data_IF_731074400958
#
_entry.id   IF_731074400958
#
_cell.length_a   1.000
_cell.length_b   1.000
_cell.length_c   1.000
_cell.angle_alpha   90.00
_cell.angle_beta   90.00
_cell.angle_gamma   90.00
#
_symmetry.space_group_name_H-M   'P 1'
#
loop_
_entity.id
_entity.type
_entity.pdbx_description
1 polymer ?
#
# COMPACT_ATOMS: atom_id res chain seq x y z
N UNK A 1 17.94 2.33 -44.49
CA UNK A 1 18.17 1.70 -43.35
C UNK A 1 18.66 0.31 -43.99
N UNK A 2 19.46 -0.27 -44.03
CA UNK A 2 20.31 -1.74 -43.40
C UNK A 2 19.79 -2.89 -42.55
N UNK A 3 19.58 -3.81 -43.13
CA UNK A 3 19.36 -4.67 -41.76
C UNK A 3 20.06 -4.93 -40.46
N UNK A 4 21.03 -4.55 -40.78
CA UNK A 4 22.14 -3.90 -39.41
C UNK A 4 21.44 -2.92 -38.56
N UNK A 5 21.47 -1.64 -39.62
CA UNK A 5 20.73 -0.52 -38.84
C UNK A 5 19.53 -0.77 -38.13
N UNK A 6 18.39 -1.33 -38.62
CA UNK A 6 17.28 -1.92 -38.02
C UNK A 6 17.26 -2.88 -36.79
N UNK A 7 18.56 -3.75 -36.63
CA UNK A 7 18.32 -4.67 -35.69
C UNK A 7 18.82 -4.19 -34.74
N UNK A 8 20.19 -2.68 -34.63
CA UNK A 8 20.62 -2.14 -33.78
C UNK A 8 19.89 -1.04 -33.34
N UNK A 9 19.20 -0.42 -34.07
CA UNK A 9 17.69 0.38 -33.53
C UNK A 9 16.47 -0.01 -32.57
N UNK A 10 16.50 -1.41 -33.08
CA UNK A 10 15.40 -2.52 -32.10
C UNK A 10 15.63 -2.98 -30.79
N UNK A 11 17.47 -3.19 -30.93
CA UNK A 11 18.42 -3.53 -29.04
C UNK A 11 18.33 -2.19 -29.04
N UNK A 12 18.57 -1.07 -29.19
CA UNK A 12 18.35 -0.05 -28.37
C UNK A 12 16.64 0.54 -27.79
N UNK A 13 15.84 0.29 -28.44
CA UNK A 13 14.52 0.32 -28.08
C UNK A 13 14.15 -0.48 -26.87
N UNK A 14 14.66 -1.75 -27.38
CA UNK A 14 14.27 -2.91 -26.20
C UNK A 14 14.91 -2.58 -25.28
N UNK A 15 16.11 -2.39 -25.23
CA UNK A 15 17.18 -1.67 -23.86
C UNK A 15 16.62 -0.66 -23.06
N UNK A 16 15.96 0.12 -23.65
CA UNK A 16 15.07 1.40 -23.17
C UNK A 16 14.09 1.25 -22.40
N UNK A 17 13.27 0.38 -23.20
CA UNK A 17 11.84 0.08 -22.36
C UNK A 17 12.20 -0.59 -21.49
N UNK A 18 13.21 -1.96 -21.43
CA UNK A 18 13.84 -2.68 -20.29
C UNK A 18 14.33 -1.56 -18.94
N UNK A 19 14.75 -0.77 -19.21
CA UNK A 19 16.00 0.12 -18.39
C UNK A 19 14.42 0.89 -17.78
N UNK A 20 13.57 1.53 -18.23
CA UNK A 20 12.39 2.31 -17.94
C UNK A 20 11.34 1.71 -16.99
N UNK A 21 10.93 0.48 -17.61
CA UNK A 21 10.44 -0.71 -16.88
C UNK A 21 10.97 -0.90 -15.46
N UNK A 22 12.51 -0.99 -15.26
CA UNK A 22 12.76 -1.50 -14.21
C UNK A 22 12.92 -0.44 -13.41
N UNK A 23 13.15 1.12 -13.84
CA UNK A 23 12.98 2.19 -13.34
C UNK A 23 11.69 2.65 -12.42
N UNK A 24 10.61 1.98 -13.40
CA UNK A 24 9.51 2.28 -12.46
C UNK A 24 8.96 1.77 -11.64
N UNK A 25 9.65 -0.09 -11.90
CA UNK A 25 9.13 -0.78 -10.73
C UNK A 25 10.20 -0.78 -9.52
N UNK A 26 11.53 -0.43 -9.24
CA UNK A 26 12.25 -0.17 -8.50
C UNK A 26 12.50 1.14 -7.49
N UNK A 27 11.72 2.00 -8.39
CA UNK A 27 11.45 3.84 -7.28
C UNK A 27 10.64 3.01 -6.26
N UNK A 28 11.11 4.00 -5.24
CA UNK A 28 9.98 4.01 -4.71
C UNK A 28 9.33 5.27 -5.09
N UNK A 29 7.88 5.53 -4.45
CA UNK A 29 6.84 6.51 -4.52
C UNK A 29 5.98 6.34 -3.18
N UNK A 30 5.18 7.69 -3.31
CA UNK A 30 4.46 8.20 -2.26
C UNK A 30 3.48 6.93 -1.95
N UNK A 31 3.06 6.62 -0.90
CA UNK A 31 1.74 5.70 -0.72
C UNK A 31 0.49 6.46 -1.14
N UNK A 32 0.71 7.42 -0.53
CA UNK A 32 -0.60 8.32 -0.75
C UNK A 32 -0.10 9.87 -1.65
N UNK A 33 0.05 10.44 -2.98
CA UNK A 33 -0.26 11.43 -3.90
C UNK A 33 -0.62 12.59 -3.38
N UNK A 34 -1.83 12.31 -3.52
CA UNK A 34 -2.91 13.48 -3.35
C UNK A 34 -3.91 13.70 -1.75
N UNK A 35 -2.69 13.44 -1.01
CA UNK A 35 -3.26 13.84 0.36
C UNK A 35 -4.70 14.47 0.88
N UNK A 36 -5.09 15.89 -0.11
CA UNK A 36 -5.95 16.89 0.34
C UNK A 36 -6.98 16.23 -0.10
N UNK A 37 -6.73 15.01 -1.27
CA UNK A 37 -8.36 14.41 -2.16
C UNK A 37 -8.34 12.64 -1.72
N UNK A 38 -7.40 12.21 -0.21
CA UNK A 38 -7.52 10.79 -0.28
C UNK A 38 -8.34 10.92 0.81
N UNK A 39 -9.02 10.26 1.41
CA UNK A 39 -9.63 10.26 2.58
C UNK A 39 -9.62 8.88 3.42
N UNK A 40 -9.08 8.74 4.70
CA UNK A 40 -9.25 7.25 5.16
C UNK A 40 -10.41 7.52 5.83
N UNK A 41 -11.49 6.21 5.44
CA UNK A 41 -12.34 5.74 5.12
C UNK A 41 -13.11 4.34 6.78
N UNK A 42 -12.23 3.48 6.76
CA UNK A 42 -11.90 2.80 8.15
C UNK A 42 -10.61 2.08 8.03
N UNK A 43 -10.07 1.78 9.59
CA UNK A 43 -9.15 1.05 9.93
C UNK A 43 -9.81 -0.18 10.46
N UNK A 44 -9.85 -1.08 9.48
CA UNK A 44 -9.93 -2.78 10.35
C UNK A 44 -8.63 -3.09 11.50
N UNK A 45 -9.09 -3.19 12.33
CA UNK A 45 -7.73 -3.93 13.29
C UNK A 45 -8.12 -4.98 14.06
N UNK A 46 -7.40 -6.27 13.78
CA UNK A 46 -7.45 -7.45 14.81
C UNK A 46 -7.06 -7.17 16.12
N UNK A 47 -7.85 -8.04 16.75
CA UNK A 47 -7.78 -8.00 18.73
C UNK A 47 -6.31 -8.33 19.03
N UNK A 48 -5.77 -7.91 19.84
CA UNK A 48 -4.13 -8.24 20.26
C UNK A 48 -4.05 -9.09 20.89
N UNK A 49 -5.18 -9.76 21.20
CA UNK A 49 -5.85 -10.83 22.13
C UNK A 49 -6.17 -12.35 21.48
N UNK A 50 -5.99 -12.50 20.24
CA UNK A 50 -6.17 -13.33 18.91
C UNK A 50 -7.65 -13.67 19.86
N UNK A 51 -8.83 -13.48 19.76
CA UNK A 51 -9.86 -13.57 20.21
C UNK A 51 -10.84 -13.71 19.18
N UNK A 52 -9.86 -13.89 17.72
CA UNK A 52 -10.79 -13.44 16.36
C UNK A 52 -12.27 -12.28 16.28
N UNK A 53 -11.79 -11.37 17.12
CA UNK A 53 -12.76 -10.31 16.88
C UNK A 53 -12.13 -9.05 16.67
N UNK A 54 -12.44 -8.51 15.16
CA UNK A 54 -11.71 -7.67 14.60
C UNK A 54 -12.91 -6.07 15.23
N UNK A 55 -12.00 -4.99 15.03
CA UNK A 55 -12.93 -3.75 15.06
C UNK A 55 -12.58 -3.02 13.96
N UNK A 56 -13.37 -2.23 13.99
CA UNK A 56 -13.64 -1.34 13.14
C UNK A 56 -13.95 0.12 13.32
N UNK A 57 -12.67 1.05 13.27
CA UNK A 57 -12.54 2.52 13.29
C UNK A 57 -13.29 3.41 12.22
N UNK A 58 -14.04 4.07 12.11
CA UNK A 58 -15.04 5.21 11.36
C UNK A 58 -14.78 6.44 11.28
N UNK A 59 -14.19 6.95 10.91
CA UNK A 59 -14.18 8.86 11.21
C UNK A 59 -15.47 9.64 11.12
N UNK A 60 -16.46 9.50 12.11
CA UNK A 60 -17.60 9.88 12.29
C UNK A 60 -17.71 11.27 13.05
N UNK A 61 -16.63 11.44 13.50
CA UNK A 61 -16.69 13.14 14.57
C UNK A 61 -15.64 14.18 13.78
N UNK A 62 -15.28 15.29 14.12
CA UNK A 62 -14.61 16.28 13.09
C UNK A 62 -13.60 15.90 13.91
N UNK A 63 -13.47 15.34 15.52
CA UNK A 63 -11.97 15.03 15.67
C UNK A 63 -11.39 13.20 15.00
N UNK A 64 -12.51 12.32 14.81
CA UNK A 64 -11.89 11.55 13.91
C UNK A 64 -11.74 11.82 12.53
N UNK A 65 -11.71 12.77 12.28
CA UNK A 65 -11.71 13.41 10.45
C UNK A 65 -10.53 14.27 10.63
N UNK A 66 -10.29 14.34 11.71
CA UNK A 66 -8.26 14.75 12.01
C UNK A 66 -7.42 14.10 12.33
N UNK A 67 -7.75 12.94 13.38
CA UNK A 67 -6.64 11.59 13.11
C UNK A 67 -6.86 11.29 11.72
N UNK A 68 -8.02 10.97 11.04
CA UNK A 68 -7.96 9.99 9.78
C UNK A 68 -6.88 11.23 8.44
N UNK A 69 -7.00 12.33 9.13
CA UNK A 69 -6.37 13.46 7.90
C UNK A 69 -4.89 13.14 8.56
N UNK A 70 -4.60 13.59 9.85
CA UNK A 70 -2.84 13.36 9.77
C UNK A 70 -2.77 11.83 9.52
N UNK A 71 -3.15 10.60 9.49
CA UNK A 71 -2.96 9.62 8.90
C UNK A 71 -2.53 9.69 7.49
N UNK A 72 -3.38 10.23 6.83
CA UNK A 72 -3.32 10.26 5.41
C UNK A 72 -2.34 11.36 4.99
N UNK A 73 -1.94 12.71 6.06
CA UNK A 73 -0.85 13.15 5.31
C UNK A 73 0.37 12.83 5.82
N UNK A 74 0.32 11.26 6.48
CA UNK A 74 1.68 10.76 7.05
C UNK A 74 2.08 10.20 6.19
N UNK A 75 0.75 9.17 5.45
CA UNK A 75 0.92 8.36 4.10
C UNK A 75 1.44 8.84 2.88
N UNK A 76 1.64 10.06 2.76
CA UNK A 76 2.05 10.92 1.75
C UNK A 76 3.68 11.00 1.85
N UNK A 77 4.03 11.10 3.01
CA UNK A 77 5.20 10.88 3.13
C UNK A 77 6.02 9.41 3.33
N UNK A 78 4.91 8.39 3.38
CA UNK A 78 5.71 7.03 3.55
C UNK A 78 5.52 6.89 2.14
N UNK A 79 6.55 5.45 2.01
CA UNK A 79 7.17 4.68 0.54
C UNK A 79 6.04 3.49 0.75
N UNK A 80 6.32 3.31 -1.03
CA UNK A 80 6.29 1.88 -1.09
C UNK A 80 6.82 1.74 -3.00
N UNK A 81 7.27 0.42 -3.08
CA UNK A 81 7.01 0.30 -4.73
C UNK A 81 6.13 -0.90 -5.55
N UNK A 82 6.08 -0.65 -6.53
CA UNK A 82 4.94 -1.51 -7.87
C UNK A 82 5.44 -3.02 -7.01
N UNK A 83 4.86 -3.64 -7.52
CA UNK A 83 5.47 -5.17 -7.74
C UNK A 83 4.16 -5.87 -9.15
N UNK A 84 4.79 -6.83 -9.68
CA UNK A 84 3.91 -7.60 -10.89
C UNK A 84 2.46 -8.44 -10.16
N UNK A 85 2.16 -8.18 -8.92
CA UNK A 85 1.14 -8.85 -8.46
C UNK A 85 -0.02 -8.27 -8.41
N UNK A 86 -1.11 -8.67 -8.63
CA UNK A 86 -2.05 -8.16 -9.05
C UNK A 86 -3.54 -9.11 -8.29
N UNK A 87 -3.19 -9.88 -7.84
CA UNK A 87 -3.83 -10.55 -6.77
C UNK A 87 -3.69 -11.19 -5.39
N UNK A 88 -4.18 -10.96 -4.00
CA UNK A 88 -4.00 -10.65 -3.12
C UNK A 88 -3.85 -12.71 -2.77
N UNK A 89 -2.38 -13.11 -2.49
CA UNK A 89 -2.14 -14.13 -1.51
C UNK A 89 -3.33 -14.34 -0.30
N UNK A 90 -4.12 -15.53 -0.60
CA UNK A 90 -4.59 -16.10 0.43
C UNK A 90 -5.01 -14.84 1.37
N UNK A 91 -5.57 -15.53 2.97
CA UNK A 91 -5.60 -14.60 3.98
C UNK A 91 -4.18 -14.94 5.11
N UNK A 92 -4.23 -13.96 6.07
CA UNK A 92 -2.83 -13.99 6.97
C UNK A 92 -3.75 -14.98 8.50
N UNK A 93 -2.74 -15.50 8.98
CA UNK A 93 -3.54 -16.08 10.31
C UNK A 93 -4.37 -15.08 11.25
N UNK A 94 -5.45 -16.23 11.77
CA UNK A 94 -6.22 -14.94 12.41
C UNK A 94 -5.61 -14.39 14.08
N UNK A 95 -4.64 -15.06 14.44
CA UNK A 95 -3.89 -14.78 15.77
C UNK A 95 -3.05 -13.68 15.01
N UNK A 96 -2.72 -13.12 14.03
CA UNK A 96 -1.79 -12.10 13.92
C UNK A 96 -2.74 -11.17 13.61
N UNK A 97 -2.48 -9.70 14.80
CA UNK A 97 -2.81 -8.38 15.13
C UNK A 97 -2.37 -7.59 13.53
N UNK A 98 -2.87 -8.10 12.95
CA UNK A 98 -3.33 -7.24 11.15
C UNK A 98 -3.96 -6.15 11.48
N UNK A 99 -3.56 -5.08 10.93
CA UNK A 99 -4.50 -3.68 10.62
C UNK A 99 -4.23 -3.29 9.08
N UNK A 100 -5.46 -3.31 8.45
CA UNK A 100 -5.98 -2.92 7.54
C UNK A 100 -6.74 -1.41 7.38
N UNK A 101 -5.93 -0.50 6.51
CA UNK A 101 -6.66 0.72 6.43
C UNK A 101 -7.36 0.82 5.11
N UNK A 102 -8.43 1.46 4.64
CA UNK A 102 -8.93 1.67 3.34
C UNK A 102 -9.31 3.10 3.40
N UNK A 103 -8.43 3.46 2.09
CA UNK A 103 -8.45 5.04 2.09
C UNK A 103 -9.30 5.03 0.11
N UNK A 104 -10.35 5.94 0.32
CA UNK A 104 -10.59 6.31 -0.39
C UNK A 104 -10.30 7.55 -1.38
N UNK A 105 -9.54 7.00 -2.78
CA UNK A 105 -8.91 7.73 -3.71
C UNK A 105 -9.59 8.81 -4.30
N UNK A 106 -9.41 9.86 -4.93
CA UNK A 106 -9.80 10.57 -6.04
C UNK A 106 -10.29 10.40 -7.03
N UNK A 107 -9.95 9.57 -7.45
CA UNK A 107 -10.44 8.75 -8.54
C UNK A 107 -11.70 7.87 -8.43
N UNK A 108 -12.29 7.65 -6.98
CA UNK A 108 -13.56 7.23 -6.46
C UNK A 108 -13.67 5.72 -6.17
N UNK A 109 -11.81 5.54 -6.38
CA UNK A 109 -11.14 3.92 -6.30
C UNK A 109 -11.13 4.32 -4.87
N UNK A 110 -10.76 2.78 -3.96
CA UNK A 110 -10.53 2.07 -2.88
C UNK A 110 -9.21 1.31 -2.94
N UNK A 111 -8.19 1.98 -1.92
CA UNK A 111 -7.04 1.11 -1.60
C UNK A 111 -6.71 0.70 -0.51
N UNK A 112 -6.53 -0.48 -0.47
CA UNK A 112 -6.42 -1.27 1.03
C UNK A 112 -4.97 -0.75 1.14
N UNK A 113 -4.39 -1.06 2.50
CA UNK A 113 -3.30 -0.72 3.24
C UNK A 113 -3.16 -1.88 4.51
N UNK A 114 -2.64 -3.00 4.23
CA UNK A 114 -2.41 -4.52 5.28
C UNK A 114 -1.15 -3.70 5.99
N UNK A 115 -1.58 -3.77 7.53
CA UNK A 115 0.12 -3.64 7.99
C UNK A 115 0.06 -4.85 8.74
N UNK A 116 0.95 -5.44 8.93
CA UNK A 116 1.25 -6.83 9.91
C UNK A 116 1.67 -6.14 11.24
N UNK A 117 1.91 -7.37 12.18
CA UNK A 117 1.85 -7.41 13.56
C UNK A 117 2.93 -6.38 13.99
N UNK A 118 2.75 -5.65 15.43
CA UNK A 118 3.95 -4.66 15.79
C UNK A 118 5.38 -5.69 16.16
N UNK A 119 6.60 -5.18 15.93
CA UNK A 119 7.65 -5.97 15.86
C UNK A 119 8.04 -7.47 14.91
N UNK A 120 6.74 -7.20 14.01
CA UNK A 120 6.46 -8.76 13.12
C UNK A 120 8.10 -7.98 12.30
N UNK A 121 9.00 -9.20 12.12
CA UNK A 121 10.41 -9.30 11.54
C UNK A 121 9.84 -10.48 10.22
N UNK A 122 9.52 -9.60 9.16
CA UNK A 122 9.55 -10.28 7.77
C UNK A 122 10.37 -11.47 7.96
N UNK A 123 9.91 -12.83 7.53
CA UNK A 123 10.56 -14.08 6.68
C UNK A 123 9.95 -14.33 5.60
N UNK A 124 10.84 -14.25 4.75
CA UNK A 124 10.65 -14.54 2.92
C UNK A 124 9.08 -14.98 2.93
N UNK A 125 8.28 -15.94 3.57
CA UNK A 125 6.84 -16.41 2.46
C UNK A 125 6.21 -15.60 3.14
N UNK A 126 6.19 -15.04 4.95
CA UNK A 126 5.38 -14.02 5.15
C UNK A 126 4.63 -13.23 4.84
N UNK A 127 5.84 -12.22 4.30
CA UNK A 127 5.73 -10.73 3.68
C UNK A 127 4.90 -11.33 2.49
N UNK A 128 4.31 -12.41 1.80
CA UNK A 128 3.85 -12.39 0.52
C UNK A 128 2.04 -11.63 1.25
N UNK A 129 1.55 -11.89 2.43
CA UNK A 129 0.18 -11.60 3.51
C UNK A 129 -0.05 -10.43 3.73
N UNK A 130 1.28 -9.57 4.38
CA UNK A 130 1.14 -8.41 4.84
C UNK A 130 2.40 -7.16 4.58
N UNK A 131 1.81 -6.23 5.18
CA UNK A 131 2.78 -4.64 4.71
C UNK A 131 2.67 -4.75 2.78
N UNK A 132 1.91 -4.21 2.67
CA UNK A 132 1.64 -3.85 1.09
C UNK A 132 0.48 -3.20 0.96
N UNK A 133 -0.03 -2.18 0.12
CA UNK A 133 -1.03 -1.74 -0.48
C UNK A 133 -1.52 -2.24 -1.50
N UNK A 134 -3.01 -2.21 -1.70
CA UNK A 134 -3.52 -2.92 -3.20
C UNK A 134 -4.77 -2.51 -3.65
N UNK A 135 -5.36 -2.53 -4.80
CA UNK A 135 -6.72 -2.03 -5.00
C UNK A 135 -7.86 -2.80 -4.51
N UNK A 136 -8.43 -2.15 -3.47
CA UNK A 136 -9.43 -2.76 -3.32
C UNK A 136 -10.62 -2.64 -3.53
N UNK A 137 -10.90 -1.58 -5.19
CA UNK A 137 -11.97 -1.70 -5.62
C UNK A 137 -11.05 -2.08 -7.05
N UNK A 138 -11.74 -2.67 -8.46
CA UNK A 138 -11.67 -2.56 -9.29
C UNK A 138 -11.36 -1.03 -9.79
N UNK A 139 -9.47 -0.81 -10.16
CA UNK A 139 -9.21 -0.07 -10.96
C UNK A 139 -8.67 -0.33 -12.58
N UNK A 140 -9.27 0.99 -13.93
CA UNK A 140 -9.09 0.68 -15.03
C UNK A 140 -7.65 0.63 -15.30
N UNK A 141 -6.90 1.33 -14.84
CA UNK A 141 -5.60 1.91 -15.37
C UNK A 141 -4.59 0.63 -14.55
N UNK A 142 -3.60 0.43 -15.25
CA UNK A 142 -2.60 -0.72 -14.82
C UNK A 142 -1.28 -0.28 -13.76
N UNK A 143 -0.97 1.01 -13.42
CA UNK A 143 -0.29 0.60 -12.67
C UNK A 143 -1.18 1.15 -10.82
N UNK A 144 -2.55 1.24 -11.27
CA UNK A 144 -3.18 1.85 -9.93
C UNK A 144 -4.00 0.34 -9.66
N UNK A 145 -3.98 -0.76 -10.31
CA UNK A 145 -4.51 -2.06 -10.77
C UNK A 145 -3.52 -2.78 -10.03
N UNK A 146 -2.21 -2.84 -9.15
CA UNK A 146 -0.87 -2.97 -8.46
C UNK A 146 -0.97 -3.57 -7.32
N UNK A 147 -0.60 -4.03 -6.77
CA UNK A 147 -0.26 -4.71 -5.63
C UNK A 147 1.25 -4.12 -5.12
N UNK A 148 1.38 -3.27 -4.23
CA UNK A 148 2.74 -2.19 -3.78
C UNK A 148 3.31 -3.13 -2.36
N UNK A 149 4.44 -2.85 -2.57
CA UNK A 149 4.99 -3.43 -1.10
C UNK A 149 5.77 -2.12 -0.50
N UNK A 150 5.24 -1.81 0.58
CA UNK A 150 5.49 -1.21 1.42
C UNK A 150 7.12 -1.09 2.15
N UNK A 151 7.35 0.38 2.10
CA UNK A 151 8.99 0.06 2.50
C UNK A 151 9.36 0.58 3.87
N UNK A 152 8.65 1.13 4.77
CA UNK A 152 8.74 1.18 6.40
C UNK A 152 7.34 0.82 6.50
N UNK A 153 7.27 -0.28 6.14
CA UNK A 153 5.50 -0.27 7.16
C UNK A 153 5.58 -0.54 8.57
N UNK A 154 6.46 -0.76 9.77
CA UNK A 154 6.88 -0.67 11.32
C UNK A 154 6.28 1.09 11.43
N UNK A 155 6.54 1.94 10.48
CA UNK A 155 7.37 3.28 11.05
C UNK A 155 5.57 3.51 10.79
N UNK A 156 5.14 2.93 9.80
CA UNK A 156 3.51 3.81 9.51
C UNK A 156 2.39 2.91 10.86
N UNK A 157 2.89 1.49 11.36
CA UNK A 157 2.09 1.00 11.98
C UNK A 157 2.24 1.72 13.27
N UNK A 158 3.58 1.75 13.75
CA UNK A 158 3.52 2.95 14.56
C UNK A 158 2.89 4.23 14.99
N UNK A 159 2.98 4.74 14.05
CA UNK A 159 2.23 6.20 13.75
C UNK A 159 1.17 6.22 14.02
N UNK A 160 0.41 5.00 13.05
CA UNK A 160 -1.35 4.84 13.21
C UNK A 160 -1.50 4.59 14.94
N UNK A 161 -0.96 3.95 15.60
CA UNK A 161 -0.79 2.97 16.54
C UNK A 161 -1.01 4.88 17.87
N UNK A 162 0.35 5.36 17.56
CA UNK A 162 0.84 6.75 18.17
C UNK A 162 -0.73 7.45 18.44
N UNK A 163 -1.07 7.77 16.66
CA UNK A 163 -2.41 8.73 16.52
C UNK A 163 -3.83 8.33 17.57
N UNK A 164 -3.59 6.79 17.71
CA UNK A 164 -4.56 6.33 18.51
C UNK A 164 -4.68 6.55 20.27
N UNK A 165 -3.50 6.62 20.29
CA UNK A 165 -2.71 6.62 21.84
C UNK A 165 -3.32 8.01 22.56
N UNK A 166 -2.72 9.11 21.06
CA UNK A 166 -2.91 10.22 21.84
C UNK A 166 -4.49 11.18 21.36
N UNK A 167 -5.24 10.24 21.18
CA UNK A 167 -6.73 10.76 21.07
C UNK A 167 -7.35 10.94 23.01
#
# INVERSE_FOLDING_TARGET
MTKKDTLSLLIILCLTSLLLSAAYFLTPHAVVRSPEHTQLSVIHMDSPNGSGTSYSWVPTTEEDQAIAQKIVEYLSSAQERYTFQRTLYGGYPADWDVMTLMLSMPDGSTRGIVLGPAGFQSYHDKDAFVNYSYPSSPHPSFPNALICTLIHPEEIRAFVDEAFASS
#
